data_IF_676260703937
#
_entry.id   IF_676260703937
#
_cell.length_a   1.000
_cell.length_b   1.000
_cell.length_c   1.000
_cell.angle_alpha   90.00
_cell.angle_beta   90.00
_cell.angle_gamma   90.00
#
_symmetry.space_group_name_H-M   'P 1'
#
loop_
_entity.id
_entity.type
_entity.pdbx_description
1 polymer ?
#
# COMPACT_ATOMS: atom_id res chain seq x y z
N UNK A 1 4.64 -14.18 13.45
CA UNK A 1 5.38 -13.34 14.48
C UNK A 1 4.58 -12.58 14.80
N UNK A 2 4.96 -12.12 16.36
CA UNK A 2 4.12 -11.21 17.10
C UNK A 2 4.84 -9.57 17.22
N UNK A 3 4.23 -8.91 16.99
CA UNK A 3 4.38 -7.45 17.22
C UNK A 3 5.74 -6.64 16.41
N UNK A 4 5.72 -6.75 15.44
CA UNK A 4 7.01 -5.31 15.35
C UNK A 4 6.19 -4.15 15.33
N UNK A 5 6.70 -3.49 16.31
CA UNK A 5 5.88 -1.96 16.69
C UNK A 5 6.14 -1.09 15.28
N UNK A 6 5.42 -0.32 14.66
CA UNK A 6 5.53 1.02 13.17
C UNK A 6 6.60 1.41 13.38
N UNK A 7 7.32 1.40 12.79
CA UNK A 7 8.65 2.30 12.78
C UNK A 7 7.63 3.91 13.07
N UNK A 8 8.80 4.91 13.71
CA UNK A 8 8.36 5.95 13.86
C UNK A 8 8.21 6.69 12.86
N UNK A 9 7.54 7.84 12.71
CA UNK A 9 6.92 7.96 11.47
C UNK A 9 7.98 8.79 10.86
N UNK A 10 8.23 8.92 9.89
CA UNK A 10 9.76 9.41 9.08
C UNK A 10 9.45 11.33 9.28
N UNK A 11 10.57 11.99 9.86
CA UNK A 11 10.40 13.16 9.69
C UNK A 11 10.96 13.83 8.23
N UNK A 12 9.32 13.99 8.31
CA UNK A 12 9.09 14.81 6.84
C UNK A 12 9.65 16.33 6.89
N UNK A 13 9.89 16.81 7.48
CA UNK A 13 10.18 18.52 7.77
C UNK A 13 11.73 18.49 7.57
N UNK A 14 12.26 17.81 8.14
CA UNK A 14 13.90 17.89 8.07
C UNK A 14 14.01 17.33 6.93
N UNK A 15 13.15 16.99 6.30
CA UNK A 15 13.89 16.16 4.71
C UNK A 15 13.31 17.33 3.47
N UNK A 16 12.99 18.54 4.02
CA UNK A 16 12.51 19.66 2.89
C UNK A 16 11.15 19.20 2.27
N UNK A 17 9.99 18.02 2.71
CA UNK A 17 8.53 17.76 2.03
C UNK A 17 7.61 19.04 2.82
N UNK A 18 7.21 20.24 1.99
CA UNK A 18 6.09 20.86 2.68
C UNK A 18 4.87 20.51 2.10
N UNK A 19 3.72 20.83 2.49
CA UNK A 19 2.34 20.53 2.75
C UNK A 19 1.93 21.45 1.12
N UNK A 20 1.38 21.00 0.25
CA UNK A 20 0.38 21.64 -0.51
C UNK A 20 -0.53 22.30 -0.32
N UNK A 21 -0.69 23.63 -0.94
CA UNK A 21 -1.54 24.72 -0.24
C UNK A 21 -2.65 24.30 -1.80
N UNK A 22 -3.06 23.01 -2.36
CA UNK A 22 -3.81 22.75 -3.29
C UNK A 22 -4.91 21.12 -2.85
N UNK A 23 -5.54 21.47 -3.58
CA UNK A 23 -6.03 20.08 -4.13
C UNK A 23 -4.87 19.02 -4.89
N UNK A 24 -4.71 18.10 -4.62
CA UNK A 24 -3.97 17.05 -5.00
C UNK A 24 -4.73 15.81 -5.93
N UNK A 25 -5.00 15.53 -7.13
CA UNK A 25 -5.57 14.74 -7.75
C UNK A 25 -4.53 13.26 -8.24
N UNK A 26 -5.85 12.34 -7.70
CA UNK A 26 -4.90 11.00 -8.06
C UNK A 26 -4.58 10.30 -9.65
N UNK A 27 -5.22 11.15 -10.54
CA UNK A 27 -4.88 10.84 -11.73
C UNK A 27 -3.59 11.58 -12.25
N UNK A 28 -3.98 13.24 -12.05
CA UNK A 28 -2.99 13.87 -12.09
C UNK A 28 -1.36 14.13 -11.73
N UNK A 29 -1.31 13.73 -10.62
CA UNK A 29 -0.27 14.15 -9.14
C UNK A 29 -0.15 12.75 -9.04
N UNK A 30 -0.84 11.53 -8.63
CA UNK A 30 -0.30 10.69 -8.24
C UNK A 30 0.17 9.49 -9.09
N UNK A 31 -1.05 8.90 -9.71
CA UNK A 31 -0.88 7.78 -10.72
C UNK A 31 0.81 7.84 -11.34
N UNK A 32 1.22 9.43 -11.75
CA UNK A 32 2.32 9.19 -13.00
C UNK A 32 3.62 8.73 -12.28
N UNK A 33 3.78 9.71 -10.79
CA UNK A 33 4.35 8.97 -10.38
C UNK A 33 4.84 7.63 -9.50
N UNK A 34 3.69 6.49 -9.11
CA UNK A 34 3.44 5.24 -8.94
C UNK A 34 3.63 4.88 -10.12
N UNK A 35 3.38 5.38 -11.34
CA UNK A 35 3.57 4.23 -12.99
C UNK A 35 5.21 4.60 -12.92
N UNK A 36 5.99 6.08 -12.50
CA UNK A 36 7.48 5.78 -12.94
C UNK A 36 7.97 5.03 -12.12
N UNK A 37 8.00 4.81 -11.11
CA UNK A 37 8.72 4.16 -9.83
C UNK A 37 8.42 2.59 -9.13
N UNK A 38 7.15 2.56 -9.21
CA UNK A 38 6.62 1.72 -8.13
C UNK A 38 5.85 0.18 -9.01
N UNK A 39 4.99 1.21 -10.36
CA UNK A 39 4.32 -0.07 -11.16
C UNK A 39 4.76 -1.09 -11.79
N UNK A 40 6.50 -0.99 -12.15
CA UNK A 40 7.65 -1.49 -12.47
C UNK A 40 7.44 -3.06 -12.03
N UNK A 41 7.38 -2.61 -10.66
CA UNK A 41 7.81 -4.18 -9.68
C UNK A 41 6.24 -4.20 -8.92
N UNK A 42 5.23 -3.39 -8.86
CA UNK A 42 4.15 -3.61 -8.73
C UNK A 42 2.72 -3.09 -9.25
N UNK A 43 2.53 -3.67 -10.66
CA UNK A 43 1.74 -3.39 -11.66
C UNK A 43 0.99 -4.58 -11.79
N UNK A 44 1.19 -5.88 -10.90
CA UNK A 44 -0.05 -6.67 -11.23
C UNK A 44 -0.41 -7.74 -9.82
N UNK A 45 -1.26 -8.56 -9.30
CA UNK A 45 -1.13 -9.26 -8.49
C UNK A 45 -0.60 -10.26 -8.09
N UNK A 46 0.45 -10.34 -9.02
CA UNK A 46 1.67 -11.70 -8.70
C UNK A 46 2.93 -10.38 -8.14
N UNK A 47 2.90 -9.23 -7.98
CA UNK A 47 3.90 -8.47 -7.27
C UNK A 47 4.17 -9.15 -6.11
N UNK A 48 5.41 -8.65 -5.54
CA UNK A 48 5.53 -8.74 -4.16
C UNK A 48 4.54 -8.80 -2.73
N UNK A 49 4.09 -9.52 -2.38
CA UNK A 49 2.81 -8.96 -1.25
C UNK A 49 1.92 -8.80 -2.04
N UNK A 50 1.26 -9.06 -3.18
CA UNK A 50 0.17 -8.92 -3.97
C UNK A 50 -0.11 -7.06 -4.15
N UNK A 51 0.72 -6.53 -3.52
CA UNK A 51 0.35 -5.09 -3.15
C UNK A 51 0.53 -4.57 -4.94
N UNK A 52 -0.30 -4.07 -5.53
CA UNK A 52 -1.09 -3.44 -6.46
C UNK A 52 -0.81 -1.88 -6.34
N UNK A 53 0.28 -1.08 -7.06
CA UNK A 53 -0.22 0.58 -7.26
C UNK A 53 -0.32 1.10 -8.88
N UNK A 54 -0.41 0.26 -9.50
CA UNK A 54 -1.39 0.71 -10.73
C UNK A 54 -2.78 1.32 -10.65
N UNK A 55 -3.32 1.26 -9.95
CA UNK A 55 -4.87 2.07 -9.43
C UNK A 55 -4.88 2.31 -7.80
N UNK A 56 -5.69 3.31 -7.68
CA UNK A 56 -6.11 3.84 -6.59
C UNK A 56 -6.59 2.72 -5.66
N UNK A 57 -7.66 2.32 -5.91
CA UNK A 57 -8.19 1.12 -5.48
C UNK A 57 -7.28 -0.51 -5.30
N UNK A 58 -6.59 -0.65 -5.80
CA UNK A 58 -5.20 -1.82 -5.45
C UNK A 58 -4.20 -1.11 -4.21
N UNK A 59 -4.14 0.23 -4.44
CA UNK A 59 -3.57 0.87 -3.11
C UNK A 59 -3.83 1.21 -1.86
N UNK A 60 -5.39 1.09 -2.17
CA UNK A 60 -6.48 1.13 -0.69
C UNK A 60 -6.99 -0.43 -0.34
N UNK A 61 -6.50 -1.46 -1.31
CA UNK A 61 -6.72 -2.88 -1.31
C UNK A 61 -5.73 -3.04 0.04
N UNK A 62 -4.48 -2.69 -0.30
CA UNK A 62 -3.23 -3.03 0.78
C UNK A 62 -2.24 -4.05 -0.06
N UNK A 63 -1.65 -4.49 1.18
CA UNK A 63 -0.70 -6.08 0.71
C UNK A 63 -1.58 -7.08 1.62
N UNK A 64 -0.98 -7.89 1.13
CA UNK A 64 -0.66 -9.55 1.75
C UNK A 64 0.72 -10.08 2.21
N UNK A 65 0.71 -11.16 3.73
CA UNK A 65 1.83 -11.95 3.59
C UNK A 65 1.74 -13.34 2.71
N UNK A 66 0.68 -13.67 2.24
CA UNK A 66 0.05 -14.41 1.56
C UNK A 66 0.76 -14.86 -0.09
N UNK A 67 1.90 -15.63 -0.01
CA UNK A 67 2.83 -15.66 -0.94
C UNK A 67 1.96 -16.02 -1.99
N UNK A 68 2.21 -15.51 -3.54
CA UNK A 68 1.94 -15.77 -4.52
C UNK A 68 2.06 -17.13 -5.14
N UNK A 69 3.63 -17.63 -5.19
CA UNK A 69 3.96 -18.88 -5.41
C UNK A 69 4.08 -19.58 -4.55
N UNK A 70 3.62 -20.43 -4.31
CA UNK A 70 3.89 -21.71 -3.04
C UNK A 70 4.02 -22.99 -3.56
N UNK A 71 5.40 -23.81 -3.75
CA UNK A 71 5.10 -25.23 -4.22
C UNK A 71 4.80 -26.19 -3.42
N UNK A 72 4.61 -25.36 -2.25
CA UNK A 72 4.20 -27.18 -1.52
C UNK A 72 2.31 -27.07 -1.56
N UNK A 73 2.05 -26.16 -1.93
CA UNK A 73 0.26 -26.37 -2.34
C UNK A 73 -0.14 -26.88 -3.14
N UNK A 74 -0.90 -28.18 -2.70
CA UNK A 74 -1.48 -29.33 -3.59
C UNK A 74 -3.10 -28.70 -3.71
N UNK A 75 -3.49 -27.66 -3.58
CA UNK A 75 -4.67 -27.17 -4.18
C UNK A 75 -4.46 -25.71 -4.89
N UNK A 76 -5.80 -24.95 -5.44
CA UNK A 76 -5.60 -23.79 -5.89
C UNK A 76 -5.80 -23.01 -4.90
N UNK A 77 -5.11 -21.71 -4.31
CA UNK A 77 -5.99 -20.91 -3.46
C UNK A 77 -7.18 -19.91 -4.32
N UNK A 78 -7.82 -19.33 -3.26
CA UNK A 78 -9.18 -18.28 -3.66
C UNK A 78 -8.57 -17.41 -4.22
N UNK A 79 -8.74 -16.77 -5.60
CA UNK A 79 -8.27 -15.59 -6.06
C UNK A 79 -8.24 -14.29 -5.58
N UNK A 80 -7.53 -13.41 -5.68
CA UNK A 80 -7.65 -12.20 -4.99
C UNK A 80 -8.07 -11.19 -5.85
N UNK A 81 -8.42 -11.11 -7.18
CA UNK A 81 -8.56 -10.00 -8.11
C UNK A 81 -9.43 -8.78 -7.62
N UNK A 82 -9.48 -7.74 -8.16
CA UNK A 82 -9.87 -6.12 -7.27
C UNK A 82 -11.48 -6.35 -8.42
N UNK A 83 -12.58 -5.91 -7.27
CA UNK A 83 -13.94 -5.54 -8.05
C UNK A 83 -14.81 -7.12 -8.07
N UNK A 84 -13.83 -8.25 -8.03
CA UNK A 84 -14.39 -9.30 -8.71
C UNK A 84 -14.54 -10.30 -7.41
N UNK A 85 -13.71 -10.87 -6.69
CA UNK A 85 -13.12 -11.00 -5.45
C UNK A 85 -13.63 -10.68 -3.92
N UNK A 86 -13.31 -9.34 -4.00
CA UNK A 86 -13.91 -8.92 -2.86
C UNK A 86 -14.25 -7.01 -3.28
N UNK A 87 -15.00 -6.55 -2.87
CA UNK A 87 -15.94 -5.41 -3.09
C UNK A 87 -15.45 -3.82 -2.39
N UNK A 88 -14.99 -4.07 -1.07
CA UNK A 88 -14.80 -3.42 -0.20
C UNK A 88 -13.69 -3.68 1.02
N UNK A 89 -13.10 -2.57 1.34
CA UNK A 89 -11.83 -2.12 2.11
C UNK A 89 -11.93 -3.17 3.15
N UNK A 90 -13.33 -3.31 4.21
CA UNK A 90 -12.83 -4.06 4.95
C UNK A 90 -13.13 -5.64 4.92
N UNK A 91 -13.50 -6.30 3.56
CA UNK A 91 -13.54 -7.29 3.03
C UNK A 91 -11.88 -8.20 2.48
N UNK A 92 -11.36 -6.90 2.23
CA UNK A 92 -9.84 -7.27 1.77
C UNK A 92 -9.24 -7.16 3.21
N UNK A 93 -9.36 -6.93 4.75
CA UNK A 93 -9.02 -7.08 5.44
C UNK A 93 -9.60 -8.05 6.26
N UNK A 94 -10.65 -8.48 6.43
CA UNK A 94 -10.75 -9.78 6.78
C UNK A 94 -9.81 -10.79 6.42
N UNK A 95 -9.29 -10.58 4.86
CA UNK A 95 -9.03 -11.76 3.92
C UNK A 95 -7.70 -11.53 4.14
N UNK A 96 -7.06 -10.78 5.11
CA UNK A 96 -5.67 -10.95 5.68
C UNK A 96 -4.91 -9.29 4.86
N UNK A 97 -5.36 -9.06 3.99
CA UNK A 97 -4.68 -7.45 3.67
C UNK A 97 -4.68 -6.69 4.43
N UNK A 98 -3.40 -5.49 4.72
CA UNK A 98 -3.42 -4.61 5.98
C UNK A 98 -3.33 -3.43 5.10
N UNK A 99 -3.22 -2.35 5.68
CA UNK A 99 -3.04 -1.09 4.73
C UNK A 99 -1.70 -0.40 4.95
N UNK A 100 -1.27 -0.25 3.67
CA UNK A 100 -0.03 0.43 2.97
C UNK A 100 -0.03 2.18 3.35
N UNK A 101 -1.27 2.64 3.14
CA UNK A 101 -1.48 4.18 2.73
C UNK A 101 -1.55 4.54 4.47
N UNK A 102 -1.36 3.74 5.37
CA UNK A 102 -1.86 3.89 6.55
C UNK A 102 -3.06 3.75 7.23
N UNK A 103 -3.60 3.98 8.28
CA UNK A 103 -5.25 4.16 8.87
C UNK A 103 -5.48 5.63 8.31
N UNK A 104 -6.92 5.58 8.19
CA UNK A 104 -7.35 7.44 8.03
C UNK A 104 -7.45 7.14 9.90
N UNK A 105 -6.81 8.36 10.32
CA UNK A 105 -5.89 9.06 11.33
C UNK A 105 -7.24 10.31 11.52
N UNK A 106 -7.26 10.71 12.94
CA UNK A 106 -8.17 11.92 13.19
C UNK A 106 -6.86 13.09 12.52
N UNK A 107 -5.22 12.80 12.67
CA UNK A 107 -4.47 14.08 12.34
C UNK A 107 -3.25 13.39 11.02
N UNK A 108 -2.39 14.49 10.68
CA UNK A 108 -1.65 13.98 9.66
C UNK A 108 -0.28 13.17 10.16
N UNK A 109 0.09 13.39 11.74
CA UNK A 109 1.36 12.65 12.28
C UNK A 109 0.84 11.25 12.30
N UNK A 110 0.05 10.63 12.99
CA UNK A 110 -0.72 9.85 13.20
C UNK A 110 -0.93 8.68 11.82
N UNK A 111 -1.14 9.28 10.62
CA UNK A 111 -1.27 8.86 9.71
C UNK A 111 0.30 8.45 9.00
N UNK A 112 1.05 9.56 9.38
CA UNK A 112 2.71 8.86 8.29
C UNK A 112 2.82 8.25 9.41
N UNK A 113 2.89 7.71 10.60
CA UNK A 113 3.44 7.06 11.66
C UNK A 113 2.61 5.63 11.29
N UNK A 114 2.09 5.24 10.63
CA UNK A 114 1.29 3.94 10.08
C UNK A 114 1.28 3.80 8.75
N UNK A 115 1.95 4.75 8.03
CA UNK A 115 2.05 4.30 6.46
C UNK A 115 3.14 3.76 5.95
N UNK A 116 3.32 2.66 5.78
CA UNK A 116 4.26 1.75 5.17
C UNK A 116 4.96 2.31 3.60
N UNK A 117 4.05 2.88 3.13
CA UNK A 117 4.48 3.89 1.81
C UNK A 117 5.05 4.53 2.10
N UNK A 118 4.67 5.54 2.91
CA UNK A 118 5.40 6.51 3.35
C UNK A 118 7.20 6.65 3.91
N UNK A 119 7.03 5.36 4.58
CA UNK A 119 8.18 5.07 5.31
C UNK A 119 9.33 4.66 4.08
N UNK A 120 8.51 3.58 3.13
CA UNK A 120 9.72 3.07 2.14
C UNK A 120 9.79 4.44 1.20
N UNK A 121 8.96 5.74 0.77
CA UNK A 121 9.58 6.78 0.47
C UNK A 121 10.67 7.60 1.01
N UNK A 122 10.14 7.62 2.33
CA UNK A 122 11.61 8.42 3.00
C UNK A 122 12.91 7.63 3.09
N UNK A 123 12.95 6.40 2.80
CA UNK A 123 14.17 5.67 2.75
C UNK A 123 14.83 5.76 1.54
N UNK A 124 13.93 5.62 0.78
CA UNK A 124 14.67 5.26 -0.80
C UNK A 124 15.21 6.33 -1.46
N UNK A 125 15.55 7.32 -0.77
CA UNK A 125 16.83 8.60 -1.17
C UNK A 125 17.93 8.21 -2.30
#
# INVERSE_FOLDING_TARGET
MPGRSAPPAPDLSSQGVSVLDRSVSYEMDVAPLLDSRCVVCHACNDAPCQLLLSSHEGAVRGATKLPVYDSSRLSAEPPTRLFVDEKTTEAWRARGFFPVLGAPAKDASTQASDSLLLSMLALGR
#
